data_IF_353251343211
#
_entry.id   IF_353251343211
#
_cell.length_a   1.000
_cell.length_b   1.000
_cell.length_c   1.000
_cell.angle_alpha   90.00
_cell.angle_beta   90.00
_cell.angle_gamma   90.00
#
_symmetry.space_group_name_H-M   'P 1'
#
loop_
_entity.id
_entity.type
_entity.pdbx_description
1 polymer ?
#
# COMPACT_ATOMS: atom_id res chain seq x y z
N UNK A 1 24.31 4.49 -41.61
CA UNK A 1 23.27 4.53 -40.35
C UNK A 1 23.26 5.98 -40.35
N UNK A 2 22.41 7.29 -40.90
CA UNK A 2 22.73 8.17 -40.37
C UNK A 2 22.35 9.14 -39.34
N UNK A 3 22.92 9.89 -38.61
CA UNK A 3 22.02 10.40 -36.56
C UNK A 3 20.35 10.89 -36.91
N UNK A 4 20.30 11.36 -38.70
CA UNK A 4 18.39 11.86 -38.64
C UNK A 4 17.75 10.44 -38.28
N UNK A 5 17.86 9.15 -38.49
CA UNK A 5 17.13 8.15 -38.32
C UNK A 5 16.94 7.15 -37.10
N UNK A 6 17.95 8.02 -36.31
CA UNK A 6 17.57 8.00 -34.65
C UNK A 6 16.97 8.90 -33.86
N UNK A 7 16.93 10.70 -34.51
CA UNK A 7 16.29 11.27 -33.55
C UNK A 7 14.72 11.34 -32.91
N UNK A 8 14.11 10.04 -34.44
CA UNK A 8 12.60 10.05 -33.43
C UNK A 8 12.58 8.79 -32.54
N UNK A 9 13.71 7.65 -32.50
CA UNK A 9 13.53 6.71 -31.13
C UNK A 9 14.18 7.51 -30.19
N UNK A 10 14.97 8.48 -30.23
CA UNK A 10 15.48 8.82 -29.01
C UNK A 10 14.35 9.93 -28.31
N UNK A 11 13.67 10.52 -29.00
CA UNK A 11 12.02 11.20 -28.39
C UNK A 11 11.25 10.63 -27.95
N UNK A 12 11.03 9.64 -28.55
CA UNK A 12 9.83 8.86 -28.33
C UNK A 12 10.46 7.90 -26.56
N UNK A 13 11.84 7.20 -26.82
CA UNK A 13 12.35 6.93 -25.46
C UNK A 13 11.82 8.10 -24.14
N UNK A 14 12.80 9.23 -24.51
CA UNK A 14 12.83 10.63 -23.79
C UNK A 14 11.68 10.63 -23.01
N UNK A 15 10.28 10.90 -24.09
CA UNK A 15 8.91 11.40 -23.73
C UNK A 15 8.41 10.04 -22.68
N UNK A 16 8.84 8.56 -23.20
CA UNK A 16 7.94 7.77 -22.04
C UNK A 16 9.11 7.49 -21.37
N UNK A 17 9.78 8.01 -20.69
CA UNK A 17 10.89 7.94 -19.89
C UNK A 17 10.26 9.29 -18.46
N UNK A 18 9.67 10.61 -19.43
CA UNK A 18 9.25 11.61 -18.68
C UNK A 18 7.62 11.33 -18.19
N UNK A 19 7.30 10.46 -19.08
CA UNK A 19 5.40 10.00 -18.73
C UNK A 19 5.54 8.94 -18.01
N UNK A 20 6.46 7.93 -17.78
CA UNK A 20 6.74 6.85 -16.87
C UNK A 20 6.97 7.66 -15.40
N UNK A 21 8.09 8.31 -15.27
CA UNK A 21 8.74 9.37 -14.65
C UNK A 21 7.74 10.02 -13.37
N UNK A 22 6.70 10.86 -14.43
CA UNK A 22 5.43 11.73 -13.83
C UNK A 22 4.35 10.94 -13.32
N UNK A 23 4.17 9.43 -13.53
CA UNK A 23 3.08 8.40 -13.35
C UNK A 23 3.59 7.67 -12.01
N UNK A 24 4.60 7.46 -11.92
CA UNK A 24 5.78 6.75 -11.20
C UNK A 24 5.07 7.13 -9.88
N UNK A 25 4.77 8.57 -9.67
CA UNK A 25 5.58 9.01 -8.02
C UNK A 25 3.97 8.85 -7.40
N UNK A 26 2.48 8.70 -8.16
CA UNK A 26 1.29 8.30 -7.63
C UNK A 26 1.10 7.02 -7.02
N UNK A 27 1.58 5.76 -8.04
CA UNK A 27 1.08 4.82 -7.47
C UNK A 27 1.82 4.12 -6.17
N UNK A 28 3.12 4.48 -5.71
CA UNK A 28 3.77 4.37 -4.19
C UNK A 28 2.63 4.56 -3.41
N UNK A 29 2.21 6.14 -3.45
CA UNK A 29 1.17 6.20 -2.38
C UNK A 29 -0.64 6.07 -2.30
N UNK A 30 -0.72 5.81 -3.76
CA UNK A 30 -1.94 4.64 -3.51
C UNK A 30 -1.84 3.37 -3.44
N UNK A 31 -0.93 2.65 -3.30
CA UNK A 31 -0.41 1.18 -2.93
C UNK A 31 -0.51 1.23 -1.22
N UNK A 32 -0.03 2.47 -0.73
CA UNK A 32 0.21 2.63 0.77
C UNK A 32 -1.12 2.97 1.20
N UNK A 33 -1.86 3.95 0.64
CA UNK A 33 -3.64 4.19 1.17
C UNK A 33 -4.32 2.84 1.12
N UNK A 34 -4.58 1.99 -0.27
CA UNK A 34 -4.71 0.71 -0.40
C UNK A 34 -4.42 -0.39 0.60
N UNK A 35 -3.20 -0.42 1.43
CA UNK A 35 -2.86 -1.28 2.56
C UNK A 35 -3.31 -0.60 3.88
N UNK A 36 -3.77 0.81 4.25
CA UNK A 36 -4.25 1.35 5.47
C UNK A 36 -5.28 1.06 5.21
N UNK A 37 -5.74 0.51 3.96
CA UNK A 37 -7.47 0.72 4.38
C UNK A 37 -7.70 -1.03 4.59
N UNK A 38 -6.56 -1.67 4.39
CA UNK A 38 -7.23 -3.08 4.65
C UNK A 38 -6.63 -3.53 5.47
N UNK A 39 -5.79 -2.74 6.36
CA UNK A 39 -4.97 -3.11 7.93
C UNK A 39 -6.18 -2.93 8.99
N UNK A 40 -6.89 -1.46 8.01
CA UNK A 40 -8.22 -1.55 8.97
C UNK A 40 -9.25 -2.11 8.77
N UNK A 41 -9.46 -2.86 7.93
CA UNK A 41 -10.21 -4.18 7.60
C UNK A 41 -10.23 -4.83 8.50
N UNK A 42 -8.77 -5.48 8.18
CA UNK A 42 -8.55 -6.74 9.18
C UNK A 42 -8.32 -6.85 10.61
N UNK A 43 -8.21 -5.55 11.63
CA UNK A 43 -8.37 -5.38 12.68
C UNK A 43 -9.75 -5.17 12.76
N UNK A 44 -10.90 -4.77 12.02
CA UNK A 44 -12.06 -4.94 12.56
C UNK A 44 -12.72 -5.97 12.59
N UNK A 45 -12.07 -7.16 11.61
CA UNK A 45 -12.73 -8.83 11.41
C UNK A 45 -11.81 -9.50 12.30
N UNK A 46 -10.59 -9.38 12.36
CA UNK A 46 -9.43 -10.32 13.07
C UNK A 46 -8.66 -9.57 14.09
N UNK A 47 -9.05 -8.52 14.87
CA UNK A 47 -8.56 -8.00 16.21
C UNK A 47 -7.97 -8.86 17.21
N UNK A 48 -8.65 -9.71 17.15
CA UNK A 48 -8.88 -11.19 18.32
C UNK A 48 -7.37 -11.69 17.72
N UNK A 49 -6.66 -12.05 17.02
CA UNK A 49 -5.22 -12.07 16.89
C UNK A 49 -4.18 -11.44 17.10
N UNK A 50 -4.76 -10.21 17.57
CA UNK A 50 -3.97 -8.91 18.49
C UNK A 50 -4.12 -9.32 20.20
N UNK A 51 -4.98 -9.76 20.36
CA UNK A 51 -6.08 -10.12 21.72
C UNK A 51 -6.61 -8.92 22.42
N UNK A 52 -7.33 -8.67 21.00
CA UNK A 52 -8.50 -7.48 21.58
C UNK A 52 -10.11 -8.17 20.83
N UNK A 53 -10.98 -8.51 22.20
CA UNK A 53 -11.67 -9.34 21.83
C UNK A 53 -12.66 -9.15 20.57
N UNK A 54 -13.19 -9.84 19.66
CA UNK A 54 -13.97 -9.36 18.58
C UNK A 54 -15.72 -10.05 18.71
N UNK A 55 -16.68 -9.53 19.07
CA UNK A 55 -17.87 -10.52 19.18
C UNK A 55 -18.02 -11.06 17.82
N UNK A 56 -17.80 -10.64 16.54
CA UNK A 56 -18.24 -11.20 15.41
C UNK A 56 -16.95 -11.89 14.82
N UNK A 57 -16.39 -12.77 15.66
CA UNK A 57 -15.16 -13.46 15.22
C UNK A 57 -15.39 -14.94 14.58
N UNK A 58 -16.73 -15.28 14.87
CA UNK A 58 -17.52 -16.20 14.76
C UNK A 58 -17.73 -16.26 13.01
N UNK A 59 -18.52 -14.98 12.77
CA UNK A 59 -18.74 -15.44 11.79
C UNK A 59 -17.40 -14.62 10.56
N UNK A 60 -16.87 -14.21 10.63
CA UNK A 60 -15.47 -13.80 9.83
C UNK A 60 -14.54 -15.10 9.47
N UNK A 61 -14.93 -16.10 10.36
CA UNK A 61 -14.16 -17.28 9.88
C UNK A 61 -14.82 -17.80 8.06
N UNK A 62 -15.87 -17.56 7.62
CA UNK A 62 -16.18 -17.27 6.48
C UNK A 62 -15.14 -16.56 5.32
N UNK A 63 -14.65 -15.52 5.86
CA UNK A 63 -13.60 -14.86 5.15
C UNK A 63 -12.22 -15.34 5.27
N UNK A 64 -11.88 -15.95 6.50
CA UNK A 64 -10.38 -16.19 6.89
C UNK A 64 -9.81 -17.09 6.23
N UNK A 65 -10.50 -17.82 4.81
CA UNK A 65 -9.40 -18.53 3.70
C UNK A 65 -8.89 -17.22 2.81
N UNK A 66 -9.89 -16.57 2.82
CA UNK A 66 -9.28 -15.43 1.73
C UNK A 66 -8.26 -14.22 2.38
N UNK A 67 -7.98 -14.19 3.17
CA UNK A 67 -6.96 -13.29 4.06
C UNK A 67 -5.89 -14.23 4.94
N UNK A 68 -5.84 -15.56 4.92
CA UNK A 68 -5.32 -16.44 5.20
C UNK A 68 -3.69 -16.39 5.12
N UNK A 69 -3.18 -15.86 3.99
CA UNK A 69 -2.20 -16.19 3.11
C UNK A 69 -1.49 -14.14 4.00
N UNK A 70 -1.98 -13.54 3.92
CA UNK A 70 -1.60 -12.20 4.09
C UNK A 70 -1.76 -11.76 5.74
N UNK A 71 -2.20 -12.94 6.50
CA UNK A 71 -2.18 -12.39 7.83
C UNK A 71 -1.64 -12.50 8.60
N UNK A 72 -0.21 -13.42 8.01
CA UNK A 72 1.18 -13.22 9.15
C UNK A 72 1.98 -11.98 8.71
N UNK A 73 1.96 -11.56 7.36
CA UNK A 73 2.47 -10.23 7.16
C UNK A 73 1.70 -9.21 7.59
N UNK A 74 0.58 -9.48 7.60
CA UNK A 74 -0.18 -7.78 8.43
C UNK A 74 0.41 -7.88 9.86
N UNK A 75 -0.02 -9.46 10.63
CA UNK A 75 0.60 -9.21 12.34
C UNK A 75 1.30 -8.39 12.42
N UNK A 76 2.37 -8.97 11.53
CA UNK A 76 3.96 -8.48 11.89
C UNK A 76 3.69 -6.15 10.95
N UNK A 77 3.12 -6.66 10.88
CA UNK A 77 3.05 -4.58 10.30
C UNK A 77 2.79 -4.08 11.37
N UNK A 78 1.43 -4.85 12.03
CA UNK A 78 0.62 -3.98 13.22
C UNK A 78 1.62 -3.83 14.49
N UNK A 79 2.18 -5.20 14.68
CA UNK A 79 3.04 -5.15 15.74
C UNK A 79 4.83 -4.31 15.43
N UNK A 80 5.24 -3.79 14.27
CA UNK A 80 6.27 -2.87 14.39
C UNK A 80 4.86 -1.38 14.14
N UNK A 81 3.97 -1.42 14.02
CA UNK A 81 3.70 0.06 14.35
C UNK A 81 3.45 1.05 15.65
N UNK A 82 4.35 1.94 15.78
CA UNK A 82 4.54 2.37 16.86
C UNK A 82 3.47 3.55 17.08
N UNK A 83 3.65 4.51 16.55
CA UNK A 83 2.30 5.62 16.64
C UNK A 83 1.85 6.01 15.35
N UNK A 84 0.16 5.84 15.21
CA UNK A 84 -0.70 6.09 14.45
C UNK A 84 -0.72 7.25 13.67
N UNK A 85 -0.91 7.98 15.04
CA UNK A 85 -1.24 9.46 14.74
C UNK A 85 0.53 10.08 13.93
N UNK A 86 1.54 9.91 14.20
CA UNK A 86 2.58 10.27 13.47
C UNK A 86 2.94 9.75 12.29
N UNK A 87 2.35 8.35 12.02
CA UNK A 87 2.11 7.88 10.45
C UNK A 87 0.94 8.77 9.66
N UNK A 88 0.02 8.94 10.18
CA UNK A 88 -1.01 9.63 9.67
C UNK A 88 -0.50 10.98 9.74
N UNK A 89 0.16 12.01 10.25
CA UNK A 89 0.58 13.06 10.53
C UNK A 89 1.75 13.19 8.90
N UNK A 90 2.40 12.02 9.05
CA UNK A 90 3.55 12.44 7.61
C UNK A 90 2.66 12.03 6.63
N UNK A 91 1.80 11.40 6.71
CA UNK A 91 1.11 11.24 4.93
C UNK A 91 0.05 12.54 4.57
N UNK A 92 0.11 13.81 5.17
CA UNK A 92 -0.90 14.90 5.29
C UNK A 92 0.17 15.63 5.15
N UNK A 93 1.63 15.84 5.58
CA UNK A 93 2.74 16.67 5.26
C UNK A 93 2.61 17.70 6.79
N UNK A 94 2.13 16.93 7.84
CA UNK A 94 1.79 18.08 9.16
C UNK A 94 3.22 17.81 9.96
N UNK A 95 4.38 17.35 9.46
CA UNK A 95 5.80 16.96 9.90
C UNK A 95 6.75 18.01 9.54
N UNK A 96 6.78 19.25 9.69
CA UNK A 96 7.47 20.57 10.00
C UNK A 96 8.43 20.59 10.89
#
# INVERSE_FOLDING_TARGET
>A
MSWREKWPAVKEWLSAFFYGASIGKGMPVVRKEAFDKNDELMLLLFGDALGVPNPLAYYMLEALPYVYESLPSWERRMQNRKNLLAEKAAQYGFDG
#
